data_IF_102278310663
#
_entry.id   IF_102278310663
#
_cell.length_a   1.000
_cell.length_b   1.000
_cell.length_c   1.000
_cell.angle_alpha   90.00
_cell.angle_beta   90.00
_cell.angle_gamma   90.00
#
_symmetry.space_group_name_H-M   'P 1'
#
loop_
_entity.id
_entity.type
_entity.pdbx_description
1 polymer ?
#
# COMPACT_ATOMS: atom_id res chain seq x y z
N UNK A 1 -13.03 -20.14 -7.64
CA UNK A 1 -11.94 -20.74 -7.47
C UNK A 1 -12.04 -21.74 -6.22
N UNK A 2 -12.01 -23.30 -6.18
CA UNK A 2 -12.63 -24.12 -5.19
C UNK A 2 -11.50 -24.47 -4.29
N UNK A 3 -11.27 -23.69 -3.23
CA UNK A 3 -10.78 -23.69 -2.10
C UNK A 3 -10.67 -25.12 -1.48
N UNK A 4 -9.35 -26.14 -1.01
CA UNK A 4 -9.43 -27.16 0.19
C UNK A 4 -9.35 -26.05 1.10
N UNK A 5 -9.47 -26.89 2.22
CA UNK A 5 -9.32 -26.20 3.59
C UNK A 5 -7.41 -25.95 3.61
N UNK A 6 -6.77 -27.00 3.74
CA UNK A 6 -5.62 -26.83 3.79
C UNK A 6 -4.72 -26.19 3.16
N UNK A 7 -5.00 -26.32 1.44
CA UNK A 7 -4.55 -25.19 0.58
C UNK A 7 -4.67 -24.31 0.99
N UNK A 8 -5.95 -23.39 1.41
CA UNK A 8 -6.37 -21.89 2.15
C UNK A 8 -5.37 -21.61 3.28
N UNK A 9 -5.15 -22.60 4.17
CA UNK A 9 -4.37 -22.40 5.47
C UNK A 9 -3.40 -22.21 4.86
N UNK A 10 -2.46 -23.08 4.50
CA UNK A 10 -1.27 -22.98 3.81
C UNK A 10 -0.84 -21.58 2.87
N UNK A 11 -1.70 -21.22 2.04
CA UNK A 11 -1.54 -19.84 0.96
C UNK A 11 -1.74 -18.68 2.09
N UNK A 12 -2.31 -18.63 3.15
CA UNK A 12 -2.66 -17.76 4.16
C UNK A 12 -1.19 -17.20 5.03
N UNK A 13 -1.18 -18.80 4.60
CA UNK A 13 0.54 -18.63 6.15
C UNK A 13 1.41 -18.21 4.93
N UNK A 14 1.93 -18.83 4.09
CA UNK A 14 3.07 -18.31 3.35
C UNK A 14 2.57 -16.52 2.61
N UNK A 15 1.38 -15.89 2.93
CA UNK A 15 1.04 -14.90 3.13
C UNK A 15 1.46 -14.04 3.68
N UNK A 16 1.35 -14.27 5.04
CA UNK A 16 1.88 -14.01 6.45
C UNK A 16 3.07 -13.98 6.62
N UNK A 17 3.92 -15.17 6.14
CA UNK A 17 5.28 -14.82 6.37
C UNK A 17 5.81 -14.07 5.34
N UNK A 18 5.51 -13.66 4.57
CA UNK A 18 6.16 -13.23 3.63
C UNK A 18 5.94 -11.62 3.33
N UNK A 19 4.62 -11.42 3.92
CA UNK A 19 4.09 -10.06 4.01
C UNK A 19 4.41 -9.65 5.38
N UNK A 20 4.63 -10.26 6.04
CA UNK A 20 4.59 -9.82 7.94
C UNK A 20 5.75 -9.95 8.68
N UNK A 21 6.01 -8.83 9.44
CA UNK A 21 6.93 -9.66 10.36
C UNK A 21 7.20 -10.30 11.40
N UNK A 22 6.60 -12.10 10.87
CA UNK A 22 6.25 -12.81 11.98
C UNK A 22 6.68 -14.29 11.64
N UNK A 23 6.78 -14.68 13.05
CA UNK A 23 6.55 -16.14 13.05
C UNK A 23 5.31 -16.92 12.52
N UNK A 24 4.85 -17.60 11.42
CA UNK A 24 3.53 -18.55 10.88
C UNK A 24 4.19 -20.04 11.49
N UNK A 25 2.88 -20.55 12.31
CA UNK A 25 2.79 -22.12 11.66
C UNK A 25 1.50 -22.17 11.76
N UNK A 26 1.91 -23.50 10.90
CA UNK A 26 0.40 -24.06 10.21
C UNK A 26 0.03 -25.41 11.32
N UNK A 27 -1.57 -25.24 12.05
CA UNK A 27 -1.74 -26.72 12.13
C UNK A 27 -1.18 -27.06 13.46
N UNK A 28 -0.67 -25.63 14.24
CA UNK A 28 -0.15 -26.06 15.77
C UNK A 28 -0.85 -26.15 16.61
N UNK A 29 -1.20 -27.39 17.61
CA UNK A 29 -1.93 -27.27 18.83
C UNK A 29 -1.16 -26.11 19.63
N UNK A 30 -1.52 -25.44 20.18
CA UNK A 30 -1.15 -24.84 21.44
C UNK A 30 -1.21 -25.12 22.93
N UNK A 31 -0.33 -26.22 23.16
CA UNK A 31 -0.37 -27.10 24.52
C UNK A 31 -0.89 -28.31 24.43
N UNK A 32 -0.58 -29.05 25.98
CA UNK A 32 -0.78 -30.14 25.43
C UNK A 32 -2.05 -30.81 24.56
N UNK A 33 -2.22 -32.13 24.31
CA UNK A 33 -3.16 -32.94 23.71
C UNK A 33 -4.98 -32.72 23.75
N UNK A 34 -5.11 -31.94 23.20
CA UNK A 34 -6.61 -31.66 23.29
C UNK A 34 -6.92 -29.80 23.70
N UNK A 35 -5.42 -29.51 23.42
CA UNK A 35 -5.16 -28.33 23.75
C UNK A 35 -5.90 -27.42 22.33
N UNK A 36 -6.54 -26.07 22.15
CA UNK A 36 -6.93 -25.54 20.99
C UNK A 36 -5.45 -25.95 19.72
N UNK A 37 -6.10 -25.70 18.37
CA UNK A 37 -5.29 -25.80 17.60
C UNK A 37 -5.71 -25.29 16.53
N UNK A 38 -5.46 -23.87 16.14
CA UNK A 38 -5.67 -22.69 15.37
C UNK A 38 -5.06 -23.62 13.42
N UNK A 39 -5.58 -22.97 12.73
CA UNK A 39 -5.60 -23.52 11.42
C UNK A 39 -3.69 -22.65 11.10
N UNK A 40 -3.89 -22.02 11.36
CA UNK A 40 -3.01 -20.59 11.43
C UNK A 40 -2.38 -20.13 12.50
N UNK A 41 -1.42 -20.02 13.21
CA UNK A 41 -0.68 -19.28 14.47
C UNK A 41 0.28 -18.57 14.19
N UNK A 42 0.23 -17.42 14.50
CA UNK A 42 1.29 -16.50 13.98
C UNK A 42 1.69 -15.47 15.59
N UNK A 43 2.90 -15.25 15.52
CA UNK A 43 3.55 -14.27 16.52
C UNK A 43 4.43 -13.07 16.17
N UNK A 44 4.69 -11.90 16.31
CA UNK A 44 5.44 -10.94 15.91
C UNK A 44 6.84 -11.47 16.06
N UNK A 45 7.89 -10.88 15.35
CA UNK A 45 9.14 -10.86 15.89
C UNK A 45 9.58 -9.45 16.40
N UNK A 46 9.18 -9.25 17.99
CA UNK A 46 8.97 -8.10 18.28
C UNK A 46 9.30 -8.34 19.74
N UNK A 47 9.98 -8.09 20.52
CA UNK A 47 10.38 -8.04 21.86
C UNK A 47 9.62 -6.98 23.18
N UNK A 48 9.09 -5.78 22.45
CA UNK A 48 8.15 -4.94 22.76
C UNK A 48 6.33 -4.75 22.92
N UNK A 49 5.85 -5.66 21.03
CA UNK A 49 4.88 -6.06 21.20
C UNK A 49 4.19 -7.45 21.04
N UNK A 50 4.23 -7.89 22.58
CA UNK A 50 4.05 -9.26 22.09
C UNK A 50 2.05 -9.47 21.54
N UNK A 51 1.59 -9.76 20.30
CA UNK A 51 0.45 -10.02 20.13
C UNK A 51 0.50 -10.84 19.40
N UNK A 52 0.40 -12.07 19.72
CA UNK A 52 -0.05 -13.53 19.10
C UNK A 52 -1.38 -13.69 18.70
N UNK A 53 -1.59 -14.03 17.22
CA UNK A 53 -2.93 -14.22 16.48
C UNK A 53 -2.83 -15.56 16.19
N UNK A 54 -4.43 -16.05 16.55
CA UNK A 54 -4.97 -17.32 15.91
C UNK A 54 -5.97 -16.95 14.78
N UNK A 55 -6.09 -17.66 13.40
CA UNK A 55 -6.27 -17.45 12.40
C UNK A 55 -6.75 -18.92 12.09
N UNK A 56 -8.39 -19.21 12.15
CA UNK A 56 -9.41 -19.97 11.72
C UNK A 56 -9.78 -19.60 10.03
N UNK A 57 -9.20 -20.86 9.40
CA UNK A 57 -9.78 -21.18 8.04
C UNK A 57 -11.01 -21.56 7.92
N UNK A 58 -12.26 -21.04 6.61
CA UNK A 58 -13.28 -21.25 6.72
C UNK A 58 -13.99 -21.17 5.19
N UNK A 59 -13.96 -22.80 4.35
CA UNK A 59 -14.74 -23.14 3.21
C UNK A 59 -15.75 -22.79 2.67
N UNK A 60 -16.77 -23.03 3.39
CA UNK A 60 -18.12 -22.98 3.47
C UNK A 60 -18.97 -22.14 4.89
N UNK A 61 -19.97 -21.72 4.48
CA UNK A 61 -20.77 -20.62 5.21
C UNK A 61 -21.63 -21.93 6.46
N UNK A 62 -21.80 -23.36 6.51
CA UNK A 62 -22.12 -24.01 7.23
C UNK A 62 -21.05 -24.46 8.55
N UNK A 63 -19.77 -24.52 7.98
CA UNK A 63 -18.32 -24.57 9.03
C UNK A 63 -17.70 -23.13 9.82
N UNK A 64 -18.36 -22.50 8.97
CA UNK A 64 -18.33 -21.06 9.99
C UNK A 64 -19.31 -20.79 10.75
N UNK A 65 -20.66 -20.74 10.64
CA UNK A 65 -21.93 -20.59 11.74
C UNK A 65 -21.73 -22.01 12.88
N UNK A 66 -21.44 -23.12 12.13
CA UNK A 66 -20.75 -24.42 13.56
C UNK A 66 -20.26 -23.45 14.50
N UNK A 67 -18.89 -22.91 14.28
CA UNK A 67 -17.89 -22.19 14.64
C UNK A 67 -18.34 -21.37 15.52
N UNK A 68 -18.88 -20.12 15.52
CA UNK A 68 -19.54 -19.21 16.05
C UNK A 68 -20.62 -19.10 16.62
N UNK A 69 -21.24 -20.48 17.00
CA UNK A 69 -22.55 -20.92 16.95
C UNK A 69 -21.74 -21.51 18.67
N UNK A 70 -20.97 -22.68 18.36
CA UNK A 70 -19.95 -23.40 19.46
C UNK A 70 -19.21 -22.34 20.23
N UNK A 71 -19.33 -20.64 19.90
CA UNK A 71 -18.03 -20.29 20.65
C UNK A 71 -16.48 -20.82 20.58
N UNK A 72 -16.08 -21.89 19.96
CA UNK A 72 -14.89 -22.74 20.06
C UNK A 72 -14.24 -21.61 20.14
N UNK A 73 -14.20 -20.48 19.23
CA UNK A 73 -13.02 -19.97 18.43
C UNK A 73 -12.32 -18.62 19.81
N UNK A 74 -13.33 -19.00 20.72
CA UNK A 74 -13.13 -18.41 21.92
C UNK A 74 -12.46 -19.02 22.99
N UNK A 75 -12.01 -19.99 22.47
CA UNK A 75 -11.01 -20.97 23.34
C UNK A 75 -9.12 -20.58 23.14
N UNK A 76 -9.30 -19.93 21.86
CA UNK A 76 -7.78 -19.55 21.42
C UNK A 76 -7.63 -17.79 21.78
N UNK A 77 -8.42 -17.41 22.63
CA UNK A 77 -8.05 -16.34 23.11
C UNK A 77 -7.12 -16.29 24.41
N UNK A 78 -7.20 -17.51 24.94
CA UNK A 78 -6.17 -17.95 26.08
C UNK A 78 -4.68 -18.05 25.48
N UNK A 79 -4.64 -17.99 24.27
CA UNK A 79 -3.27 -18.23 23.92
C UNK A 79 -2.90 -17.21 22.48
N UNK A 80 -3.90 -16.05 22.43
CA UNK A 80 -3.54 -15.12 21.26
C UNK A 80 -4.36 -13.83 22.03
N UNK A 81 -3.76 -12.57 21.56
CA UNK A 81 -4.37 -11.53 21.37
C UNK A 81 -5.85 -11.33 20.38
N UNK A 82 -5.75 -12.26 19.71
CA UNK A 82 -7.27 -11.57 18.67
C UNK A 82 -6.92 -13.01 17.68
N UNK A 83 -8.25 -12.98 17.27
CA UNK A 83 -8.79 -14.67 16.21
C UNK A 83 -9.75 -13.68 14.89
N UNK A 84 -8.98 -14.33 14.16
CA UNK A 84 -9.43 -13.59 12.53
C UNK A 84 -9.78 -15.41 12.05
N UNK A 85 -11.03 -14.61 11.17
CA UNK A 85 -11.25 -15.69 10.60
C UNK A 85 -10.99 -15.51 9.06
N UNK A 86 -10.80 -16.60 8.41
CA UNK A 86 -10.12 -16.75 7.21
C UNK A 86 -10.36 -17.29 6.27
N UNK A 87 -11.21 -16.82 5.00
CA UNK A 87 -12.57 -17.24 3.77
C UNK A 87 -11.92 -16.44 2.46
N UNK A 88 -12.17 -17.39 1.58
CA UNK A 88 -12.54 -16.74 0.35
C UNK A 88 -13.21 -15.83 -0.39
N UNK A 89 -13.04 -15.02 -1.07
CA UNK A 89 -13.80 -13.75 -1.11
C UNK A 89 -15.47 -14.05 -1.51
N UNK A 90 -16.10 -13.79 -1.04
CA UNK A 90 -17.89 -13.94 -1.15
C UNK A 90 -18.75 -14.57 -0.21
N UNK A 91 -17.55 -15.66 0.82
CA UNK A 91 -18.49 -16.66 1.43
C UNK A 91 -18.99 -15.86 2.65
N UNK A 92 -18.48 -15.14 3.40
CA UNK A 92 -19.32 -14.19 4.67
C UNK A 92 -18.88 -12.69 4.56
N UNK A 93 -19.97 -12.07 5.07
CA UNK A 93 -19.39 -10.55 5.45
C UNK A 93 -18.75 -10.31 6.34
N UNK A 94 -18.88 -8.93 7.05
CA UNK A 94 -18.06 -8.34 8.02
C UNK A 94 -19.15 -8.52 9.60
N UNK A 95 -20.41 -8.26 8.86
CA UNK A 95 -21.65 -8.48 10.17
C UNK A 95 -21.84 -9.81 10.53
N UNK A 96 -21.51 -10.85 9.45
CA UNK A 96 -21.29 -12.36 9.97
C UNK A 96 -20.73 -12.39 11.48
N UNK A 97 -19.80 -12.04 11.45
CA UNK A 97 -18.37 -12.49 11.83
C UNK A 97 -18.27 -11.39 13.39
N UNK A 98 -18.48 -12.52 14.51
CA UNK A 98 -18.64 -12.23 15.77
C UNK A 98 -18.14 -10.86 16.46
N UNK A 99 -18.59 -10.12 17.43
CA UNK A 99 -17.83 -9.12 18.00
C UNK A 99 -16.54 -9.18 18.46
N UNK A 100 -15.18 -8.80 18.31
CA UNK A 100 -14.32 -8.86 18.54
C UNK A 100 -13.24 -9.62 17.81
N UNK A 101 -13.71 -10.33 16.58
CA UNK A 101 -13.16 -11.43 15.65
C UNK A 101 -12.62 -10.76 14.62
N UNK A 102 -11.98 -10.90 13.90
CA UNK A 102 -11.17 -10.17 12.64
C UNK A 102 -11.78 -11.33 11.47
N UNK A 103 -11.96 -10.47 10.45
CA UNK A 103 -12.04 -11.29 9.28
C UNK A 103 -11.23 -11.25 7.99
N UNK A 104 -10.18 -11.73 7.52
CA UNK A 104 -9.25 -11.66 6.59
C UNK A 104 -10.09 -12.56 4.59
N UNK A 105 -9.78 -11.78 3.94
CA UNK A 105 -10.51 -12.64 2.69
C UNK A 105 -9.87 -12.96 1.49
N UNK A 106 -9.76 -13.79 0.75
CA UNK A 106 -8.53 -14.32 -0.10
C UNK A 106 -9.61 -14.13 -1.46
N UNK A 107 -9.30 -12.55 -2.10
CA UNK A 107 -9.09 -12.83 -3.67
C UNK A 107 -8.52 -13.61 -4.59
N UNK A 108 -8.91 -13.13 -5.39
CA UNK A 108 -8.29 -14.21 -6.56
C UNK A 108 -6.48 -14.18 -6.13
N UNK A 109 -6.21 -13.03 -6.09
CA UNK A 109 -4.51 -12.98 -6.15
C UNK A 109 -3.87 -12.02 -4.79
N UNK A 110 -4.97 -11.71 -4.06
CA UNK A 110 -4.66 -11.03 -2.75
C UNK A 110 -5.59 -10.93 -1.41
N UNK A 111 -4.61 -11.30 -0.44
CA UNK A 111 -5.20 -11.41 0.91
C UNK A 111 -6.05 -10.02 1.45
N UNK A 112 -6.97 -9.85 1.84
CA UNK A 112 -7.53 -8.32 2.28
C UNK A 112 -7.61 -8.44 3.44
N UNK A 113 -7.34 -7.70 4.07
CA UNK A 113 -8.25 -7.18 5.93
C UNK A 113 -9.70 -6.99 5.98
N UNK A 114 -10.49 -7.30 6.09
CA UNK A 114 -11.84 -6.91 5.91
C UNK A 114 -12.71 -6.24 7.52
N UNK A 115 -12.16 -6.74 8.07
CA UNK A 115 -12.53 -6.61 9.98
C UNK A 115 -10.97 -6.85 10.59
N UNK A 116 -10.45 -5.86 11.27
CA UNK A 116 -9.92 -5.93 12.13
C UNK A 116 -10.12 -6.31 13.75
N UNK A 117 -9.77 -7.47 14.40
CA UNK A 117 -10.08 -8.04 15.37
C UNK A 117 -9.66 -7.41 16.61
N UNK A 118 -10.77 -7.17 17.65
CA UNK A 118 -10.45 -6.21 19.27
C UNK A 118 -9.37 -6.98 20.10
N UNK A 119 -8.20 -6.68 19.54
CA UNK A 119 -6.89 -7.01 20.30
C UNK A 119 -7.06 -7.04 22.13
N UNK A 120 -7.14 -8.03 22.73
CA UNK A 120 -6.77 -8.87 24.05
C UNK A 120 -5.61 -8.01 24.43
N UNK A 121 -5.47 -7.59 25.88
CA UNK A 121 -3.99 -7.83 26.05
C UNK A 121 -3.17 -8.96 26.62
N UNK A 122 -2.04 -9.15 25.69
CA UNK A 122 -2.12 -10.66 26.61
C UNK A 122 -0.13 -10.40 26.44
N UNK A 123 0.06 -10.89 28.15
CA UNK A 123 1.26 -10.26 28.39
C UNK A 123 2.72 -11.37 28.39
N UNK A 124 1.70 -13.24 28.56
CA UNK A 124 2.46 -14.10 28.21
C UNK A 124 2.03 -15.24 27.61
N UNK A 125 2.84 -15.93 27.08
CA UNK A 125 2.05 -17.55 26.47
C UNK A 125 2.04 -18.54 28.18
N UNK A 126 1.26 -19.29 28.22
CA UNK A 126 1.18 -20.52 29.26
C UNK A 126 2.74 -21.61 28.46
N UNK A 127 3.03 -21.82 29.74
CA UNK A 127 4.93 -23.00 29.43
C UNK A 127 4.47 -23.90 28.92
N UNK A 128 3.53 -24.33 28.51
CA UNK A 128 3.16 -25.56 27.71
C UNK A 128 2.84 -25.03 26.26
N UNK A 129 2.23 -23.82 25.90
CA UNK A 129 2.43 -23.31 24.90
C UNK A 129 3.50 -23.27 24.39
N UNK A 130 4.75 -21.99 24.83
CA UNK A 130 6.22 -22.25 24.66
C UNK A 130 6.99 -23.46 24.54
N UNK A 131 6.63 -24.07 25.27
CA UNK A 131 7.81 -25.47 25.03
C UNK A 131 6.98 -26.28 23.28
N UNK A 132 5.94 -26.27 23.31
CA UNK A 132 5.12 -26.37 22.20
C UNK A 132 5.41 -25.97 21.09
N UNK A 133 5.39 -24.82 20.92
CA UNK A 133 6.42 -23.55 20.02
C UNK A 133 7.81 -23.70 19.55
N UNK A 134 8.35 -23.61 20.74
CA UNK A 134 9.58 -24.32 20.90
C UNK A 134 10.01 -26.18 19.61
N UNK A 135 9.15 -27.01 20.51
CA UNK A 135 9.38 -28.49 20.07
C UNK A 135 9.24 -28.77 18.76
N UNK A 136 8.07 -27.96 18.16
CA UNK A 136 7.25 -28.23 17.01
C UNK A 136 7.74 -27.18 16.08
N UNK A 137 8.39 -25.84 16.59
CA UNK A 137 8.96 -24.81 15.55
C UNK A 137 10.40 -25.52 14.85
N UNK A 138 10.99 -25.93 15.92
CA UNK A 138 12.41 -26.73 15.60
C UNK A 138 12.14 -27.99 14.51
N UNK A 139 11.69 -28.82 15.36
CA UNK A 139 11.26 -29.83 14.56
C UNK A 139 10.75 -29.92 13.05
N UNK A 140 10.00 -28.98 12.91
CA UNK A 140 9.20 -28.34 11.72
C UNK A 140 10.39 -27.93 10.42
N UNK A 141 11.13 -26.78 11.24
CA UNK A 141 12.22 -26.64 10.67
C UNK A 141 13.38 -27.18 10.44
N UNK A 142 14.00 -28.22 11.65
CA UNK A 142 14.63 -29.54 11.35
C UNK A 142 14.34 -30.00 10.12
N UNK A 143 12.99 -30.66 9.80
CA UNK A 143 12.41 -31.51 8.95
C UNK A 143 12.14 -31.00 7.67
N UNK A 144 12.41 -29.96 7.19
CA UNK A 144 11.82 -28.99 5.99
C UNK A 144 13.61 -28.70 5.68
N UNK A 145 14.29 -28.84 6.47
CA UNK A 145 15.78 -28.71 5.93
C UNK A 145 16.42 -30.12 5.49
N UNK A 146 15.97 -31.00 6.18
CA UNK A 146 16.31 -32.22 6.13
C UNK A 146 15.70 -32.89 5.02
N UNK A 147 14.01 -32.66 4.57
CA UNK A 147 13.77 -32.63 3.29
C UNK A 147 14.23 -32.19 2.53
N UNK A 148 14.46 -30.85 2.69
CA UNK A 148 14.68 -30.34 1.43
C UNK A 148 16.59 -30.75 0.75
N UNK A 149 17.32 -30.91 1.59
CA UNK A 149 18.43 -31.71 1.63
C UNK A 149 18.27 -33.20 0.51
N UNK A 150 17.57 -34.13 1.84
CA UNK A 150 17.28 -35.52 0.80
C UNK A 150 17.17 -35.58 -0.41
N UNK A 151 16.30 -34.42 -0.78
CA UNK A 151 15.64 -34.30 -2.31
C UNK A 151 16.39 -34.06 -3.25
N UNK A 152 17.42 -33.06 -2.66
CA UNK A 152 18.59 -32.46 -3.43
C UNK A 152 19.67 -33.62 -3.60
N UNK A 153 20.00 -34.30 -2.47
CA UNK A 153 20.88 -35.78 -2.48
C UNK A 153 20.34 -36.24 -3.45
N UNK A 154 19.05 -37.24 -3.22
CA UNK A 154 18.54 -37.71 -4.42
C UNK A 154 18.78 -37.57 -5.75
N UNK A 155 18.12 -36.49 -5.93
CA UNK A 155 18.28 -35.54 -7.47
C UNK A 155 19.79 -35.32 -7.60
N UNK A 156 20.94 -35.55 -7.33
CA UNK A 156 22.20 -35.83 -7.48
C UNK A 156 22.53 -37.05 -7.31
N UNK A 157 21.92 -37.74 -7.11
CA UNK A 157 22.70 -39.59 -7.16
C UNK A 157 21.84 -39.73 -8.35
N UNK A 158 20.48 -39.37 -8.47
CA UNK A 158 20.00 -39.96 -10.00
C UNK A 158 20.86 -39.43 -11.06
N UNK A 159 21.13 -38.65 -11.13
CA UNK A 159 21.95 -37.68 -12.37
C UNK A 159 23.33 -37.68 -12.28
N UNK A 160 23.82 -38.50 -10.98
CA UNK A 160 25.52 -38.61 -11.19
C UNK A 160 25.46 -40.12 -11.76
N UNK A 161 24.10 -40.87 -11.38
CA UNK A 161 23.88 -42.70 -11.97
C UNK A 161 23.76 -43.02 -13.02
N UNK A 162 22.46 -41.73 -14.07
CA UNK A 162 22.57 -41.62 -14.85
C UNK A 162 23.53 -41.14 -16.27
N UNK A 163 24.25 -39.95 -15.97
CA UNK A 163 25.22 -39.07 -16.37
C UNK A 163 26.31 -38.51 -15.98
N UNK A 164 26.88 -38.83 -15.08
CA UNK A 164 28.22 -39.38 -14.64
C UNK A 164 28.23 -38.50 -13.34
N UNK A 165 28.96 -38.77 -12.55
CA UNK A 165 29.89 -37.76 -11.31
C UNK A 165 29.93 -35.71 -11.70
N UNK A 166 31.08 -36.11 -12.50
CA UNK A 166 31.39 -34.46 -13.30
C UNK A 166 30.05 -33.56 -13.30
N UNK A 167 29.19 -34.42 -14.17
CA UNK A 167 27.70 -33.49 -14.73
C UNK A 167 26.91 -33.31 -13.77
N UNK A 168 26.93 -34.11 -12.40
CA UNK A 168 26.17 -33.74 -11.07
C UNK A 168 26.68 -32.87 -10.24
N UNK A 169 27.83 -32.90 -10.34
CA UNK A 169 28.62 -31.92 -9.65
C UNK A 169 28.74 -30.47 -10.26
N UNK A 170 28.41 -30.42 -11.53
CA UNK A 170 28.21 -29.32 -12.25
C UNK A 170 27.18 -28.19 -12.41
N UNK A 171 26.09 -29.16 -12.55
CA UNK A 171 24.86 -28.81 -11.89
C UNK A 171 24.02 -28.47 -10.80
N UNK A 172 24.84 -29.06 -10.00
CA UNK A 172 24.66 -28.60 -8.18
C UNK A 172 25.06 -27.60 -8.11
N UNK A 173 26.67 -27.10 -8.27
CA UNK A 173 27.14 -26.08 -8.32
C UNK A 173 26.83 -24.84 -9.12
N UNK A 174 26.13 -24.69 -10.70
CA UNK A 174 25.12 -24.05 -11.12
C UNK A 174 23.93 -23.70 -10.10
N UNK A 175 22.99 -25.07 -9.27
CA UNK A 175 22.19 -24.31 -9.18
C UNK A 175 22.68 -23.43 -7.74
N UNK A 176 23.74 -23.77 -6.75
CA UNK A 176 24.35 -23.28 -5.76
C UNK A 176 24.13 -22.09 -6.25
N UNK A 177 25.08 -21.35 -7.56
CA UNK A 177 25.24 -20.29 -7.84
C UNK A 177 24.25 -19.78 -8.62
N UNK A 178 23.05 -19.76 -9.20
CA UNK A 178 21.86 -19.45 -9.26
C UNK A 178 21.42 -19.08 -7.86
N UNK A 179 21.07 -19.57 -6.66
CA UNK A 179 20.66 -19.45 -5.69
C UNK A 179 21.13 -18.23 -5.05
N UNK A 180 22.54 -18.26 -4.92
CA UNK A 180 23.44 -17.04 -4.39
C UNK A 180 23.19 -15.82 -5.48
N UNK A 181 22.72 -15.70 -6.68
CA UNK A 181 22.86 -14.77 -7.79
C UNK A 181 21.58 -14.18 -7.17
N UNK A 182 20.20 -15.03 -6.79
CA UNK A 182 18.97 -14.12 -6.90
C UNK A 182 19.18 -14.22 -5.69
N UNK A 183 19.59 -14.25 -4.93
CA UNK A 183 19.66 -13.84 -3.19
C UNK A 183 20.34 -12.53 -3.32
N UNK A 184 21.33 -12.35 -4.08
CA UNK A 184 22.10 -11.24 -3.74
C UNK A 184 20.98 -10.00 -4.77
N UNK A 185 20.45 -10.29 -6.02
CA UNK A 185 19.78 -9.93 -6.63
C UNK A 185 18.36 -8.81 -6.03
N UNK A 186 17.57 -10.03 -5.29
CA UNK A 186 16.61 -9.57 -4.40
C UNK A 186 17.28 -8.73 -2.95
N UNK A 187 18.40 -8.68 -2.28
CA UNK A 187 18.76 -7.91 -1.54
C UNK A 187 19.26 -6.47 -2.40
N UNK A 188 19.71 -6.88 -3.32
CA UNK A 188 20.09 -5.57 -3.71
C UNK A 188 18.69 -4.47 -4.27
N UNK A 189 17.53 -5.43 -4.57
CA UNK A 189 16.19 -4.65 -4.88
C UNK A 189 15.70 -3.83 -3.92
N UNK A 190 15.79 -5.08 -2.51
CA UNK A 190 15.26 -4.13 -1.32
C UNK A 190 16.26 -2.74 -1.02
N UNK A 191 17.68 -2.90 -1.11
CA UNK A 191 18.24 -2.01 -0.72
C UNK A 191 17.73 -0.83 -1.48
N UNK A 192 17.82 -0.78 -3.09
CA UNK A 192 17.01 -0.19 -3.73
C UNK A 192 16.62 0.74 -3.71
N UNK A 193 15.24 0.36 -3.06
CA UNK A 193 14.02 0.77 -2.62
C UNK A 193 14.27 1.49 -1.27
N UNK A 194 15.23 1.14 -0.73
CA UNK A 194 15.16 1.98 0.27
C UNK A 194 15.80 3.04 0.21
N UNK A 195 16.70 3.44 -0.38
CA UNK A 195 18.09 4.41 -0.91
C UNK A 195 16.83 5.26 -1.96
N UNK A 196 15.23 4.41 -2.57
CA UNK A 196 14.76 5.60 -3.68
C UNK A 196 13.86 6.30 -2.62
N UNK A 197 13.41 5.52 -1.37
CA UNK A 197 12.74 6.17 -0.59
C UNK A 197 13.22 7.21 0.31
N UNK A 198 14.54 7.04 0.48
CA UNK A 198 15.65 7.90 1.37
C UNK A 198 15.48 9.42 0.41
N UNK A 199 15.93 9.13 -0.72
CA UNK A 199 15.69 10.49 -2.22
C UNK A 199 14.64 10.92 -1.61
N UNK A 200 13.79 10.52 -1.66
CA UNK A 200 11.97 11.07 -2.12
C UNK A 200 12.12 12.00 -0.76
N UNK A 201 12.48 11.81 0.74
CA UNK A 201 12.38 12.18 1.70
C UNK A 201 13.15 13.32 1.85
N UNK A 202 14.39 13.61 1.07
CA UNK A 202 15.35 14.64 1.29
C UNK A 202 14.50 15.42 -0.24
N UNK A 203 14.28 15.02 -1.40
CA UNK A 203 13.99 16.19 -2.19
C UNK A 203 12.38 16.66 -1.36
N UNK A 204 11.24 15.93 -1.04
CA UNK A 204 10.38 16.38 0.12
C UNK A 204 10.56 17.92 0.66
N UNK A 205 11.39 17.23 1.32
CA UNK A 205 12.02 18.02 2.90
C UNK A 205 12.69 19.60 1.88
N UNK A 206 13.44 19.36 0.47
CA UNK A 206 13.91 20.46 0.08
C UNK A 206 12.64 21.33 -0.53
N UNK A 207 11.77 20.73 -1.08
CA UNK A 207 10.88 21.23 -1.52
C UNK A 207 10.08 22.16 -0.84
N UNK A 208 9.79 21.38 0.70
CA UNK A 208 9.10 22.20 1.33
C UNK A 208 9.80 23.22 2.59
N UNK A 209 11.17 23.50 2.47
CA UNK A 209 12.10 24.32 2.99
C UNK A 209 11.68 25.91 1.58
N UNK A 210 11.69 25.24 0.15
CA UNK A 210 11.43 26.57 -0.14
C UNK A 210 10.27 26.76 -0.59
N UNK A 211 8.92 26.08 -0.32
CA UNK A 211 7.98 26.34 0.05
C UNK A 211 7.38 27.71 1.00
N UNK A 212 8.71 26.98 2.42
CA UNK A 212 8.47 28.02 3.23
C UNK A 212 9.10 29.45 3.37
N UNK A 213 10.14 29.23 2.72
CA UNK A 213 10.78 30.61 2.16
C UNK A 213 10.13 31.49 1.19
N UNK A 214 9.23 30.84 0.68
CA UNK A 214 8.20 31.90 -0.82
C UNK A 214 7.31 32.08 0.25
N UNK A 215 6.86 31.15 0.99
CA UNK A 215 5.54 32.02 2.00
C UNK A 215 6.31 32.69 3.01
N UNK A 216 7.35 32.59 3.23
CA UNK A 216 7.44 33.66 4.34
C UNK A 216 7.69 35.47 3.29
N UNK A 217 8.40 35.36 2.49
CA UNK A 217 8.57 36.30 1.26
C UNK A 217 6.51 36.88 1.01
N UNK A 218 6.32 36.19 0.54
CA UNK A 218 5.01 36.42 0.57
C UNK A 218 3.97 37.04 1.04
N UNK A 219 4.21 36.44 2.42
CA UNK A 219 3.64 37.33 4.08
C UNK A 219 4.35 38.80 4.08
N UNK A 220 5.93 38.66 4.02
CA UNK A 220 6.35 40.37 4.13
C UNK A 220 5.51 41.16 2.83
N UNK A 221 5.43 40.60 1.52
CA UNK A 221 5.01 41.68 0.61
C UNK A 221 3.73 41.88 0.72
N UNK A 222 2.81 41.05 1.42
CA UNK A 222 1.28 41.12 2.12
C UNK A 222 1.10 42.26 3.15
N UNK A 223 2.38 42.09 4.02
CA UNK A 223 2.34 43.20 5.27
C UNK A 223 1.88 41.85 6.44
N UNK A 224 1.81 40.83 6.36
CA UNK A 224 1.26 39.92 7.22
C UNK A 224 2.88 39.25 7.65
N UNK A 225 2.21 38.71 9.06
CA UNK A 225 3.46 38.29 10.20
C UNK A 225 4.12 36.77 9.23
N UNK A 226 5.36 36.29 8.86
CA UNK A 226 5.79 35.22 8.36
C UNK A 226 4.76 33.87 8.59
N UNK A 227 4.23 33.63 9.78
CA UNK A 227 3.49 32.67 10.00
C UNK A 227 2.08 32.70 9.99
N UNK A 228 1.70 33.92 9.60
CA UNK A 228 0.26 34.32 9.24
C UNK A 228 -0.38 32.61 8.29
N UNK A 229 -2.02 32.61 8.91
CA UNK A 229 -2.40 31.25 8.88
C UNK A 229 -3.25 31.52 7.52
N UNK A 230 -2.98 30.14 6.56
CA UNK A 230 -3.28 30.21 4.67
C UNK A 230 -4.44 31.16 4.46
N UNK A 231 -5.81 30.89 5.54
CA UNK A 231 -6.59 32.39 5.01
C UNK A 231 -6.55 33.59 5.18
N UNK A 232 -5.48 33.52 6.14
CA UNK A 232 -5.40 35.37 6.26
C UNK A 232 -4.29 35.87 4.88
N UNK A 233 -3.01 35.05 4.64
CA UNK A 233 -2.75 35.46 3.52
C UNK A 233 -3.80 35.64 2.30
N UNK A 234 -4.77 34.26 2.08
CA UNK A 234 -5.81 33.93 0.68
C UNK A 234 -6.63 35.76 0.96
N UNK A 235 -6.81 36.03 2.10
CA UNK A 235 -7.87 37.42 1.88
C UNK A 235 -6.67 38.06 1.47
N UNK A 236 -5.82 38.76 2.23
CA UNK A 236 -4.75 39.63 1.66
C UNK A 236 -4.12 40.01 0.29
N UNK A 237 -3.82 38.63 -0.41
CA UNK A 237 -3.43 38.42 -1.81
C UNK A 237 -4.75 38.95 -2.37
N UNK A 238 -6.17 38.33 -2.30
CA UNK A 238 -7.48 38.71 -3.07
C UNK A 238 -7.79 40.38 -2.93
N UNK A 239 -7.51 41.12 -1.53
CA UNK A 239 -7.68 42.56 -0.98
C UNK A 239 -6.77 43.18 -2.09
N UNK A 240 -5.30 42.33 -2.69
CA UNK A 240 -4.51 43.50 -3.29
C UNK A 240 -4.56 43.46 -4.92
N UNK A 241 -4.72 42.05 -5.11
CA UNK A 241 -6.04 42.30 -6.50
C UNK A 241 -7.00 42.69 -6.90
N UNK A 242 -7.93 42.76 -5.83
CA UNK A 242 -8.87 43.45 -5.85
C UNK A 242 -8.91 45.09 -5.94
N UNK A 243 -7.76 45.76 -5.12
CA UNK A 243 -7.03 46.65 -5.36
C UNK A 243 -6.53 47.10 -6.31
N UNK A 244 -5.42 46.42 -7.34
CA UNK A 244 -4.95 46.39 -8.47
C UNK A 244 -6.25 46.70 -9.07
N UNK A 245 -7.23 45.78 -9.45
CA UNK A 245 -8.19 45.83 -10.25
C UNK A 245 -9.63 47.20 -10.15
N UNK A 246 -9.31 47.89 -9.00
CA UNK A 246 -9.98 48.98 -8.84
C UNK A 246 -9.12 49.98 -8.53
N UNK A 247 -8.23 49.86 -9.28
CA UNK A 247 -7.05 51.44 -9.52
C UNK A 247 -7.50 52.39 -10.28
N UNK A 248 -8.31 53.31 -9.91
CA UNK A 248 -8.93 53.80 -11.13
C UNK A 248 -8.15 54.60 -12.37
N UNK A 249 -6.62 54.45 -12.01
CA UNK A 249 -5.64 54.56 -12.86
C UNK A 249 -5.70 53.41 -14.31
N UNK A 250 -6.06 52.38 -13.57
CA UNK A 250 -6.43 51.08 -14.69
C UNK A 250 -7.78 51.23 -15.39
N UNK A 251 -8.64 51.73 -14.62
CA UNK A 251 -9.54 51.57 -15.11
C UNK A 251 -10.12 52.78 -16.20
N UNK A 252 -9.59 54.16 -15.04
CA UNK A 252 -9.86 55.61 -16.12
C UNK A 252 -8.52 55.03 -17.96
N UNK A 253 -7.34 54.17 -17.53
CA UNK A 253 -6.45 53.81 -18.63
C UNK A 253 -7.26 52.90 -19.54
N UNK A 254 -8.14 52.22 -18.98
CA UNK A 254 -9.12 51.26 -20.23
C UNK A 254 -10.54 52.49 -20.86
N UNK A 255 -10.85 53.31 -19.97
CA UNK A 255 -11.66 53.95 -20.28
C UNK A 255 -11.24 54.68 -21.52
N UNK A 256 -10.31 55.63 -21.57
CA UNK A 256 -9.36 56.18 -22.56
C UNK A 256 -9.01 56.08 -23.66
N UNK A 257 -8.55 54.00 -23.23
CA UNK A 257 -8.31 53.35 -24.71
C UNK A 257 -9.45 52.58 -25.36
N UNK A 258 -10.20 52.59 -24.56
CA UNK A 258 -11.69 52.27 -25.10
C UNK A 258 -12.84 53.27 -26.09
N UNK A 259 -12.25 54.41 -25.32
CA UNK A 259 -12.79 55.78 -26.12
C UNK A 259 -12.25 56.28 -27.30
N UNK A 260 -10.60 56.41 -27.44
CA UNK A 260 -9.81 55.99 -28.37
C UNK A 260 -10.31 54.87 -29.31
N UNK A 261 -10.38 53.82 -29.03
CA UNK A 261 -11.01 52.73 -30.04
C UNK A 261 -11.81 53.28 -30.87
N UNK A 262 -13.31 53.42 -30.16
CA UNK A 262 -14.65 53.93 -30.81
C UNK A 262 -14.74 55.47 -31.50
N UNK A 263 -13.37 56.07 -31.25
CA UNK A 263 -13.56 56.98 -31.86
C UNK A 263 -12.36 57.09 -33.68
N UNK A 264 -11.32 56.17 -33.31
CA UNK A 264 -10.82 55.54 -34.38
C UNK A 264 -11.56 55.18 -35.53
N UNK A 265 -12.19 54.16 -34.73
CA UNK A 265 -14.08 53.08 -35.96
C UNK A 265 -14.50 54.28 -36.08
N UNK A 266 -15.14 55.15 -35.45
CA UNK A 266 -15.77 56.27 -36.23
C UNK A 266 -14.85 57.23 -37.28
N UNK A 267 -13.74 57.20 -37.34
CA UNK A 267 -12.81 58.15 -38.09
C UNK A 267 -12.75 56.93 -39.13
N UNK A 268 -12.56 55.72 -39.33
CA UNK A 268 -12.58 54.84 -40.16
C UNK A 268 -13.91 54.56 -40.57
N UNK A 269 -15.06 55.01 -40.31
CA UNK A 269 -16.39 55.03 -40.75
C UNK A 269 -16.08 56.01 -41.63
N UNK A 270 -16.53 57.75 -41.22
CA UNK A 270 -16.27 58.55 -41.52
C UNK A 270 -15.26 58.50 -43.11
N UNK A 271 -14.28 58.19 -42.96
CA UNK A 271 -13.33 58.12 -43.80
C UNK A 271 -13.49 57.06 -45.40
N UNK A 272 -14.07 55.66 -44.75
CA UNK A 272 -15.32 55.15 -45.86
C UNK A 272 -16.45 55.93 -45.81
N UNK A 273 -16.93 56.46 -45.59
CA UNK A 273 -18.22 57.26 -46.04
C UNK A 273 -17.95 58.21 -46.59
N UNK A 274 -16.82 59.18 -46.76
CA UNK A 274 -15.95 60.17 -47.86
C UNK A 274 -15.45 59.20 -48.53
N UNK A 275 -14.79 58.70 -48.65
CA UNK A 275 -14.12 57.73 -49.66
C UNK A 275 -15.08 56.69 -50.53
N UNK A 276 -16.04 56.52 -49.95
CA UNK A 276 -17.67 55.96 -51.30
C UNK A 276 -17.95 56.49 -52.12
N UNK A 277 -17.91 57.86 -52.28
CA UNK A 277 -18.04 58.42 -53.50
C UNK A 277 -17.03 58.89 -54.41
N UNK A 278 -15.58 58.46 -53.38
CA UNK A 278 -14.05 58.56 -54.50
C UNK A 278 -14.28 57.50 -54.93
N UNK A 279 -14.88 56.54 -54.61
CA UNK A 279 -14.55 54.90 -55.25
C UNK A 279 -15.62 54.20 -55.81
N UNK A 280 -16.90 54.70 -55.85
CA UNK A 280 -17.89 55.11 -57.00
C UNK A 280 -17.62 55.38 -57.85
N UNK A 281 -16.44 55.53 -58.61
CA UNK A 281 -16.35 55.68 -60.03
C UNK A 281 -16.65 54.51 -61.04
N UNK A 282 -17.90 54.52 -61.57
CA UNK A 282 -18.19 53.67 -62.40
C UNK A 282 -18.18 52.38 -62.93
N UNK A 283 -17.96 50.86 -62.46
CA UNK A 283 -18.48 49.52 -63.44
C UNK A 283 -19.32 49.78 -64.36
N UNK A 284 -19.55 51.05 -64.82
CA UNK A 284 -20.38 51.11 -66.60
C UNK A 284 -19.80 52.16 -67.24
N UNK A 285 -18.65 52.44 -67.30
CA UNK A 285 -17.96 53.32 -68.65
C UNK A 285 -16.53 52.66 -68.79
N UNK A 286 -16.22 51.25 -69.35
CA UNK A 286 -15.19 51.24 -70.35
C UNK A 286 -15.92 50.08 -71.49
N UNK A 287 -16.70 50.32 -72.28
CA UNK A 287 -16.75 49.98 -73.68
C UNK A 287 -15.60 50.50 -74.38
#
# INVERSE_FOLDING_TARGET
>A
MKWKHNELAHDLAQHLQNSTDRVVWEDMQLGPAGSPRPDVYTIPKSYTKFCPIAYECKISVSDFRSDITKGKWSSYLKYSSGVIFAVPKGLITKDDVSKGCGLIVRSENVWRMVKGPTLLPLQDLPREAWLKLVIDGVDRSIREYNTNRFYQNDVHDKIAKEYGEQLAIALANRDTAQRHLEQKTDNLKQKNKELDLVRAIEDAREEKEYLLKLRTELCEQLGLKPNSHQYAIQTALRNKLNLLNSDENYLRSQHVVGNLLRDMEQQVKSLKEVAAPLFEIKQGDLA
#
